data_IF_171983583219
#
_entry.id   IF_171983583219
#
_cell.length_a   1.000
_cell.length_b   1.000
_cell.length_c   1.000
_cell.angle_alpha   90.00
_cell.angle_beta   90.00
_cell.angle_gamma   90.00
#
_symmetry.space_group_name_H-M   'P 1'
#
loop_
_entity.id
_entity.type
_entity.pdbx_description
1 polymer ?
#
# COMPACT_ATOMS: atom_id res chain seq x y z
N UNK A 1 33.83 9.02 -0.86
CA UNK A 1 33.15 8.20 -1.87
C UNK A 1 32.35 6.80 -0.73
N UNK A 2 31.58 6.73 -0.70
CA UNK A 2 31.45 5.15 0.38
C UNK A 2 30.58 4.61 -0.95
N UNK A 3 30.83 4.08 -1.76
CA UNK A 3 30.82 2.69 -3.00
C UNK A 3 30.51 1.62 -2.18
N UNK A 4 29.21 1.07 -1.69
CA UNK A 4 29.39 -0.03 -0.59
C UNK A 4 27.80 -0.33 -0.17
N UNK A 5 27.59 0.56 0.84
CA UNK A 5 26.51 0.31 1.46
C UNK A 5 25.20 0.18 0.48
N UNK A 6 25.19 0.83 -0.40
CA UNK A 6 23.96 0.93 -1.52
C UNK A 6 23.23 -0.36 -2.02
N UNK A 7 23.60 -0.97 -1.87
CA UNK A 7 22.45 -2.35 -2.65
C UNK A 7 21.37 -2.81 -1.84
N UNK A 8 21.68 -3.07 -0.14
CA UNK A 8 20.96 -3.31 0.84
C UNK A 8 19.96 -2.81 1.39
N UNK A 9 20.30 -1.70 0.99
CA UNK A 9 19.33 -0.27 1.59
C UNK A 9 18.38 -0.27 0.45
N UNK A 10 18.52 0.14 -0.81
CA UNK A 10 17.67 -0.49 -1.91
C UNK A 10 16.72 -1.59 -1.94
N UNK A 11 17.55 -2.56 -1.65
CA UNK A 11 16.79 -3.72 -1.50
C UNK A 11 15.57 -4.00 -0.39
N UNK A 12 16.16 -3.47 0.85
CA UNK A 12 14.69 -2.84 2.11
C UNK A 12 14.01 -2.29 1.41
N UNK A 13 14.30 -1.10 0.56
CA UNK A 13 13.21 -0.17 0.53
C UNK A 13 12.60 -0.88 -0.76
N UNK A 14 12.96 -1.36 -1.74
CA UNK A 14 12.21 -2.35 -2.89
C UNK A 14 11.36 -3.23 -2.37
N UNK A 15 12.19 -3.86 -1.75
CA UNK A 15 10.74 -5.45 -0.79
C UNK A 15 9.78 -4.56 0.17
N UNK A 16 9.78 -3.65 0.64
CA UNK A 16 8.82 -3.06 1.34
C UNK A 16 7.99 -2.73 0.53
N UNK A 17 8.50 -1.77 -0.59
CA UNK A 17 7.20 -1.35 -1.45
C UNK A 17 6.41 -2.44 -2.24
N UNK A 18 6.93 -3.70 -2.12
CA UNK A 18 6.60 -4.96 -2.78
C UNK A 18 5.57 -5.65 -2.03
N UNK A 19 5.99 -5.64 -0.98
CA UNK A 19 5.07 -6.19 0.43
C UNK A 19 3.92 -5.53 0.18
N UNK A 20 4.01 -3.94 0.54
CA UNK A 20 2.88 -3.15 0.44
C UNK A 20 1.88 -3.35 -1.10
N UNK A 21 2.04 -3.82 -2.17
CA UNK A 21 1.70 -3.74 -3.19
C UNK A 21 0.50 -5.41 -3.19
N UNK A 22 1.61 -6.31 -2.44
CA UNK A 22 0.96 -7.52 -2.52
C UNK A 22 -0.03 -7.60 -1.26
N UNK A 23 -0.22 -6.47 -0.60
CA UNK A 23 -1.04 -6.50 0.61
C UNK A 23 -2.37 -5.78 -0.66
N UNK A 24 -2.38 -5.01 -0.82
CA UNK A 24 -2.85 -3.79 -1.75
C UNK A 24 -3.89 -4.87 -2.89
N UNK A 25 -3.34 -5.85 -3.15
CA UNK A 25 -3.78 -6.93 -4.67
C UNK A 25 -4.55 -7.83 -3.94
N UNK A 26 -4.26 -8.18 -2.65
CA UNK A 26 -4.82 -9.61 -1.55
C UNK A 26 -6.13 -9.20 -1.09
N UNK A 27 -6.10 -7.54 -0.92
CA UNK A 27 -7.06 -7.36 -0.83
C UNK A 27 -8.33 -6.89 -2.03
N UNK A 28 -7.55 -6.51 -3.02
CA UNK A 28 -8.74 -6.36 -4.17
C UNK A 28 -9.34 -7.02 -4.54
N UNK A 29 -8.44 -8.22 -4.67
CA UNK A 29 -9.06 -9.62 -4.82
C UNK A 29 -9.80 -10.47 -4.09
N UNK A 30 -9.66 -10.15 -2.59
CA UNK A 30 -10.77 -10.60 -1.92
C UNK A 30 -12.37 -9.73 -1.65
N UNK A 31 -12.04 -8.12 -1.94
CA UNK A 31 -12.91 -7.14 -1.80
C UNK A 31 -14.30 -7.94 -2.63
N UNK A 32 -14.73 -8.52 -3.83
CA UNK A 32 -15.56 -9.04 -4.46
C UNK A 32 -16.13 -10.19 -3.68
N UNK A 33 -15.76 -10.85 -2.93
CA UNK A 33 -15.96 -11.99 -2.10
C UNK A 33 -16.56 -11.67 -0.28
N UNK A 34 -15.97 -10.53 -0.05
CA UNK A 34 -15.91 -10.34 1.11
C UNK A 34 -17.18 -10.11 1.55
N UNK A 35 -17.63 -10.39 3.20
CA UNK A 35 -18.54 -9.93 3.73
C UNK A 35 -19.42 -8.67 4.62
N UNK A 36 -19.97 -7.55 3.85
CA UNK A 36 -20.36 -6.20 4.45
C UNK A 36 -19.61 -6.26 5.72
N UNK A 37 -19.95 -7.11 6.80
CA UNK A 37 -19.32 -7.33 8.33
C UNK A 37 -18.07 -7.10 8.30
N UNK A 38 -17.08 -7.22 7.50
CA UNK A 38 -15.97 -7.26 7.34
C UNK A 38 -15.20 -6.07 6.93
N UNK A 39 -15.65 -4.99 5.96
CA UNK A 39 -15.61 -4.40 5.41
C UNK A 39 -15.19 -2.81 6.34
N UNK A 40 -15.44 -2.81 7.30
CA UNK A 40 -14.81 -1.52 7.86
C UNK A 40 -13.59 -1.68 8.65
N UNK A 41 -13.41 -2.91 9.12
CA UNK A 41 -11.73 -3.39 9.50
C UNK A 41 -10.99 -3.69 8.51
N UNK A 42 -11.53 -3.56 7.17
CA UNK A 42 -9.97 -3.91 6.02
C UNK A 42 -10.07 -2.15 5.73
N UNK A 43 -10.91 -1.60 5.52
CA UNK A 43 -10.81 0.05 5.85
C UNK A 43 -9.65 0.88 6.82
N UNK A 44 -10.22 -0.16 7.99
CA UNK A 44 -9.33 0.60 8.78
C UNK A 44 -7.60 0.32 8.70
N UNK A 45 -7.65 -1.19 8.35
CA UNK A 45 -6.04 -1.19 8.14
C UNK A 45 -5.76 -1.22 7.13
N UNK A 46 -6.14 -0.66 5.87
CA UNK A 46 -6.19 -0.09 4.72
C UNK A 46 -5.47 1.56 4.95
N UNK A 47 -6.14 2.08 5.85
CA UNK A 47 -6.21 3.69 6.33
C UNK A 47 -4.90 3.92 6.92
N UNK A 48 -4.62 2.72 8.11
CA UNK A 48 -3.27 3.10 8.49
C UNK A 48 -2.12 2.37 7.91
N UNK A 49 -2.54 1.52 6.69
CA UNK A 49 -1.16 1.38 5.85
C UNK A 49 -0.51 2.10 5.54
N UNK A 50 -1.82 2.62 4.68
CA UNK A 50 -1.81 4.36 3.22
C UNK A 50 -0.93 5.38 4.32
N UNK A 51 -1.48 5.56 5.77
CA UNK A 51 -0.32 6.44 6.63
C UNK A 51 0.80 6.06 7.10
N UNK A 52 1.21 5.01 7.57
CA UNK A 52 2.70 3.73 7.43
C UNK A 52 3.24 4.41 6.06
N UNK A 53 2.85 4.11 5.12
CA UNK A 53 3.15 4.16 3.59
C UNK A 53 3.70 5.88 3.62
N UNK A 54 2.80 6.80 4.23
CA UNK A 54 2.89 8.49 3.69
C UNK A 54 4.06 8.92 5.14
N UNK A 55 4.31 7.75 5.82
CA UNK A 55 5.23 8.10 7.13
C UNK A 55 6.62 7.60 6.63
N UNK A 56 6.99 7.16 5.63
CA UNK A 56 8.16 6.54 5.20
C UNK A 56 8.89 7.49 4.17
N UNK A 57 9.29 8.43 4.90
CA UNK A 57 10.02 9.24 4.43
C UNK A 57 11.21 9.42 3.95
N UNK A 58 11.34 7.85 3.47
CA UNK A 58 13.19 7.49 2.90
C UNK A 58 13.24 6.60 1.38
N UNK A 59 11.74 7.02 1.24
CA UNK A 59 11.95 6.60 -0.17
C UNK A 59 12.89 7.48 -1.15
N UNK A 60 13.33 6.79 -1.75
CA UNK A 60 14.40 7.67 -3.07
C UNK A 60 13.60 8.37 -3.81
N UNK A 61 13.88 8.95 -4.40
CA UNK A 61 13.24 10.46 -5.90
C UNK A 61 12.86 9.13 -7.19
N UNK A 62 14.09 7.65 -7.44
CA UNK A 62 13.96 6.96 -8.40
C UNK A 62 12.98 6.01 -8.26
N UNK A 63 12.47 6.23 -6.85
CA UNK A 63 11.22 5.16 -6.69
C UNK A 63 10.01 5.39 -6.22
N UNK A 64 9.69 7.22 -6.67
CA UNK A 64 9.10 7.95 -6.30
C UNK A 64 7.58 7.37 -7.53
N UNK A 65 7.91 7.21 -8.68
CA UNK A 65 6.83 6.35 -9.29
C UNK A 65 5.95 5.35 -8.84
N UNK A 66 6.57 4.07 -8.26
CA UNK A 66 5.80 3.20 -7.88
C UNK A 66 4.93 3.41 -6.12
N UNK A 67 5.63 4.62 -6.10
CA UNK A 67 5.38 4.74 -4.67
C UNK A 67 4.06 5.79 -4.96
N UNK A 68 4.02 6.64 -5.99
CA UNK A 68 2.74 7.15 -6.24
C UNK A 68 1.99 6.22 -6.50
N UNK A 69 1.87 5.15 -7.10
CA UNK A 69 1.01 4.54 -7.78
C UNK A 69 0.62 3.35 -7.22
N UNK A 70 1.24 3.18 -5.77
CA UNK A 70 0.65 2.25 -4.41
C UNK A 70 -0.18 3.36 -4.27
N UNK A 71 -0.43 4.64 -3.87
CA UNK A 71 -0.99 5.30 -2.87
C UNK A 71 -2.16 5.72 -3.91
N UNK A 72 -2.41 5.63 -5.01
CA UNK A 72 -3.51 6.11 -5.76
C UNK A 72 -4.05 4.85 -6.20
N UNK A 73 -3.58 3.31 -5.86
CA UNK A 73 -4.35 1.97 -5.83
C UNK A 73 -4.45 2.05 -4.23
N UNK A 74 -4.25 2.22 -3.42
CA UNK A 74 -4.90 2.31 -2.09
C UNK A 74 -5.87 3.16 -1.79
N UNK A 75 -5.91 4.75 -2.33
CA UNK A 75 -7.09 5.11 -2.92
C UNK A 75 -8.24 4.57 -3.62
N UNK A 76 -8.20 4.33 -4.14
CA UNK A 76 -9.09 3.51 -5.17
C UNK A 76 -9.51 2.29 -4.50
N UNK A 77 -8.78 1.64 -3.84
CA UNK A 77 -9.44 0.08 -2.86
C UNK A 77 -10.33 1.23 -2.21
N UNK A 78 -10.04 1.86 -1.69
CA UNK A 78 -10.81 2.69 0.05
C UNK A 78 -11.79 2.96 -0.33
N UNK A 79 -12.29 3.74 -1.75
CA UNK A 79 -13.36 4.06 -2.78
C UNK A 79 -14.10 3.27 -2.91
N UNK A 80 -13.49 1.62 -3.58
CA UNK A 80 -14.37 0.51 -3.60
C UNK A 80 -15.04 0.36 -2.28
N UNK A 81 -14.39 -0.05 -1.04
CA UNK A 81 -15.17 -0.51 0.07
C UNK A 81 -15.82 0.30 0.77
N UNK A 82 -15.88 2.21 0.73
CA UNK A 82 -16.83 3.17 0.67
C UNK A 82 -17.88 2.37 -0.02
N UNK A 83 -18.12 2.54 -1.60
CA UNK A 83 -19.02 2.26 -2.24
C UNK A 83 -19.95 1.10 -1.47
N UNK A 84 -19.34 -0.18 -1.78
CA UNK A 84 -20.01 -1.29 -1.13
C UNK A 84 -20.24 -1.14 0.40
N UNK A 85 -20.07 -0.24 1.72
CA UNK A 85 -20.48 -0.22 2.63
C UNK A 85 -21.98 0.68 2.57
N UNK A 86 -21.68 1.56 1.77
CA UNK A 86 -23.38 2.56 1.27
C UNK A 86 -24.48 1.81 0.57
N UNK A 87 -23.95 0.32 -0.14
CA UNK A 87 -24.95 -0.39 -0.79
C UNK A 87 -25.49 -1.14 0.57
#
# INVERSE_FOLDING_TARGET
IIKGALPLYRWRIRSSIYKWYKILHEIDLKLESLDKSELPKIKEDLEKMAEDIQKSSKIPLSYMGEYYDLRVHANLILGRIEKLLQK
#
